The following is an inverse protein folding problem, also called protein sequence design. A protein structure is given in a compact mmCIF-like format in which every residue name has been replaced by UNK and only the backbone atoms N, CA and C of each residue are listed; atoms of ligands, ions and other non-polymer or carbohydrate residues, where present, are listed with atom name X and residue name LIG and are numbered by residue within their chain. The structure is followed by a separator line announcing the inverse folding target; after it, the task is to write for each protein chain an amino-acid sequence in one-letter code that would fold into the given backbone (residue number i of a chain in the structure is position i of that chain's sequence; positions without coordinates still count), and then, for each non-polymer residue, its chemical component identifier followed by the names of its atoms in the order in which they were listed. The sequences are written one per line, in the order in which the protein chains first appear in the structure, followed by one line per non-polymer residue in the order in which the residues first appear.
data_IF_999852371153
#
_entry.id   IF_999852371153
#
_cell.length_a   1.000
_cell.length_b   1.000
_cell.length_c   1.000
_cell.angle_alpha   90.00
_cell.angle_beta   90.00
_cell.angle_gamma   90.00
#
_symmetry.space_group_name_H-M   'P 1'
#
loop_
_entity.id
_entity.type
_entity.pdbx_description
1 polymer ?
#
# COMPACT_ATOMS: atom_id res chain seq x y z
N UNK A 1 -1.80 36.19 14.29
CA UNK A 1 -3.46 35.40 14.59
C UNK A 1 -4.06 34.66 13.45
N UNK A 2 -4.78 35.68 12.63
CA UNK A 2 -4.91 35.40 11.48
C UNK A 2 -4.27 34.13 10.37
N UNK A 3 -2.91 34.87 10.30
CA UNK A 3 -1.65 33.91 9.33
C UNK A 3 -1.20 32.48 9.85
N UNK A 4 -1.67 32.56 11.45
CA UNK A 4 -1.24 30.55 11.94
C UNK A 4 -2.59 30.07 11.48
N UNK A 5 -3.84 30.40 12.22
CA UNK A 5 -5.01 29.82 11.49
C UNK A 5 -5.61 29.91 9.61
N UNK A 6 -4.85 30.48 9.10
CA UNK A 6 -4.87 30.19 7.71
C UNK A 6 -3.79 29.25 7.15
N UNK A 7 -2.33 28.91 8.23
CA UNK A 7 -1.23 28.37 7.54
C UNK A 7 -1.85 26.40 7.90
N UNK A 8 -2.65 26.50 9.10
CA UNK A 8 -3.14 25.10 9.70
C UNK A 8 -4.07 25.10 8.69
N UNK A 9 -4.82 25.63 8.54
CA UNK A 9 -6.54 25.21 7.78
C UNK A 9 -5.72 24.43 6.27
N UNK A 10 -4.95 25.46 5.62
CA UNK A 10 -4.11 25.14 3.91
C UNK A 10 -3.42 23.37 4.57
N UNK A 11 -2.63 23.01 5.66
CA UNK A 11 -2.10 22.10 5.85
C UNK A 11 -3.11 20.63 5.83
N UNK A 12 -4.09 20.96 7.14
CA UNK A 12 -5.37 20.24 6.61
C UNK A 12 -5.99 19.66 5.53
N UNK A 13 -6.03 20.84 4.52
CA UNK A 13 -6.40 20.91 3.03
C UNK A 13 -5.42 20.02 2.19
N UNK A 14 -4.08 19.84 2.49
CA UNK A 14 -3.41 19.03 1.86
C UNK A 14 -3.10 17.80 2.08
N UNK A 15 -3.27 17.88 3.54
CA UNK A 15 -3.30 15.98 4.09
C UNK A 15 -4.59 15.59 3.65
N UNK A 16 -5.26 16.31 3.49
CA UNK A 16 -7.22 15.64 2.60
C UNK A 16 -6.98 15.17 1.13
N UNK A 17 -5.68 15.84 0.74
CA UNK A 17 -5.76 15.49 -0.76
C UNK A 17 -4.78 14.88 -0.99
N UNK A 18 -3.76 14.52 -0.12
CA UNK A 18 -2.76 13.53 -0.20
C UNK A 18 -3.42 11.89 0.59
N UNK A 19 -4.31 11.97 1.37
CA UNK A 19 -5.29 11.12 1.62
C UNK A 19 -5.86 10.42 0.72
N UNK A 20 -6.67 11.41 0.14
CA UNK A 20 -7.79 11.41 -1.31
C UNK A 20 -6.96 10.33 -2.22
N UNK A 21 -5.84 11.19 -3.09
CA UNK A 21 -4.87 10.93 -4.18
C UNK A 21 -4.00 9.39 -3.58
N UNK A 22 -3.50 8.79 -2.65
CA UNK A 22 -2.79 7.89 -1.67
C UNK A 22 -4.26 6.69 -2.33
N UNK A 23 -5.50 6.85 -1.74
CA UNK A 23 -6.50 5.79 -1.77
C UNK A 23 -7.15 5.35 -3.06
N UNK A 24 -6.69 6.77 -4.38
CA UNK A 24 -7.34 6.47 -5.81
C UNK A 24 -5.81 5.86 -6.22
N UNK A 25 -4.25 5.98 -6.21
CA UNK A 25 -3.78 5.30 -6.31
C UNK A 25 -3.46 3.86 -6.56
N UNK A 26 -3.59 3.24 -5.05
CA UNK A 26 -4.27 1.60 -4.77
C UNK A 26 -4.98 1.39 -5.50
N UNK A 27 -6.20 1.99 -5.19
CA UNK A 27 -7.26 1.76 -6.35
C UNK A 27 -6.98 1.73 -7.88
N UNK A 28 -5.93 2.01 -8.47
CA UNK A 28 -5.44 2.48 -9.90
C UNK A 28 -4.38 0.78 -10.02
N UNK A 29 -3.66 0.68 -8.96
CA UNK A 29 -2.69 -0.50 -8.55
C UNK A 29 -3.44 -2.39 -8.34
N UNK A 30 -4.61 -1.88 -8.21
CA UNK A 30 -5.98 -3.15 -8.30
C UNK A 30 -5.48 -3.40 -9.26
N UNK A 31 -5.54 -2.93 -10.68
CA UNK A 31 -6.02 -3.43 -11.72
C UNK A 31 -4.87 -3.55 -12.63
N UNK A 32 -3.87 -3.22 -11.86
CA UNK A 32 -2.59 -4.37 -13.01
C UNK A 32 -2.94 -6.11 -13.18
N UNK A 33 -2.18 -5.84 -14.19
CA UNK A 33 -2.05 -7.21 -14.51
C UNK A 33 -0.48 -8.02 -14.57
N UNK A 34 -0.33 -9.01 -13.64
CA UNK A 34 1.09 -9.27 -13.44
C UNK A 34 1.67 -10.08 -14.69
N UNK A 35 2.74 -10.21 -15.51
CA UNK A 35 3.18 -10.58 -16.36
C UNK A 35 4.60 -11.26 -16.56
N UNK A 36 5.28 -10.41 -15.06
CA UNK A 36 6.58 -10.92 -14.69
C UNK A 36 6.64 -10.56 -13.38
N UNK A 37 7.79 -10.93 -13.02
CA UNK A 37 8.34 -10.22 -11.20
C UNK A 37 8.79 -9.05 -11.05
N UNK A 38 9.13 -8.16 -12.45
CA UNK A 38 9.09 -6.81 -11.94
C UNK A 38 8.22 -6.35 -12.16
N UNK A 39 7.05 -6.49 -12.46
CA UNK A 39 5.63 -5.99 -12.60
C UNK A 39 4.99 -5.94 -10.52
N UNK A 40 5.74 -7.23 -10.43
CA UNK A 40 5.30 -7.78 -8.55
C UNK A 40 5.73 -6.59 -7.99
N UNK A 41 7.28 -6.32 -8.39
CA UNK A 41 8.36 -5.71 -7.69
C UNK A 41 7.91 -3.85 -7.71
N UNK A 42 7.63 -4.13 -8.68
CA UNK A 42 6.77 -2.64 -9.35
C UNK A 42 5.61 -1.81 -8.04
N UNK A 43 4.46 -2.78 -8.05
CA UNK A 43 3.52 -2.20 -7.59
C UNK A 43 3.65 -2.61 -6.07
N UNK A 44 4.81 -3.70 -5.68
CA UNK A 44 5.11 -3.85 -4.03
C UNK A 44 6.07 -2.98 -4.06
N UNK A 45 6.54 -1.86 -4.27
CA UNK A 45 7.02 -0.76 -4.36
C UNK A 45 6.01 0.15 -4.05
N UNK A 46 5.18 -0.16 -4.65
CA UNK A 46 4.57 1.48 -4.97
C UNK A 46 3.29 1.10 -3.79
N UNK A 47 2.81 0.27 -3.46
CA UNK A 47 2.07 -0.06 -2.28
C UNK A 47 3.06 0.14 -0.67
N UNK A 48 4.26 -0.65 -0.97
CA UNK A 48 5.26 0.28 0.12
C UNK A 48 5.00 1.67 0.62
N UNK A 49 5.25 2.49 0.08
CA UNK A 49 5.39 4.15 -0.33
C UNK A 49 3.99 4.60 -0.17
N UNK A 50 3.07 4.02 -0.70
CA UNK A 50 1.60 4.19 -0.25
C UNK A 50 0.83 3.79 0.73
N UNK A 51 1.57 3.04 1.73
CA UNK A 51 1.04 2.55 2.78
C UNK A 51 1.61 3.13 4.23
N UNK A 52 2.88 4.07 3.78
CA UNK A 52 3.87 4.27 4.85
C UNK A 52 2.79 5.26 5.99
N UNK A 53 1.81 5.70 5.88
CA UNK A 53 0.99 5.83 7.06
C UNK A 53 -0.51 5.89 7.23
N UNK A 54 -0.74 4.01 7.94
CA UNK A 54 -1.96 2.45 7.86
C UNK A 54 -2.93 3.50 8.25
N UNK A 55 -2.56 4.26 9.49
CA UNK A 55 -4.10 4.92 9.85
C UNK A 55 -4.71 6.01 8.45
N UNK A 56 -3.99 6.41 7.60
CA UNK A 56 -4.89 6.98 6.55
C UNK A 56 -5.22 6.75 5.69
N UNK A 57 -5.42 5.14 5.58
CA UNK A 57 -5.86 4.09 4.42
C UNK A 57 -7.37 3.61 4.88
N UNK A 58 -8.39 4.42 4.27
CA UNK A 58 -9.79 4.07 4.59
C UNK A 58 -10.41 2.72 4.26
N UNK A 59 -11.27 1.98 4.91
CA UNK A 59 -11.40 0.24 5.14
C UNK A 59 -11.81 -0.31 3.61
N UNK A 60 -12.40 0.97 2.28
CA UNK A 60 -12.44 0.43 1.50
C UNK A 60 -11.23 0.01 0.51
N UNK A 61 -10.37 1.08 0.75
CA UNK A 61 -8.85 0.84 0.57
C UNK A 61 -8.16 0.06 0.97
N UNK A 62 -8.53 -0.26 2.04
CA UNK A 62 -8.08 -1.54 2.93
C UNK A 62 -8.50 -2.93 2.83
N UNK A 63 -9.59 -3.24 1.96
CA UNK A 63 -9.82 -4.20 1.13
C UNK A 63 -9.18 -4.78 -0.12
N UNK A 64 -8.97 -3.56 -0.65
CA UNK A 64 -8.91 -3.44 -2.39
C UNK A 64 -7.33 -3.86 -2.06
N UNK A 65 -6.75 -2.98 -1.30
CA UNK A 65 -5.03 -3.36 -0.81
C UNK A 65 -4.91 -4.94 -0.47
N UNK A 66 -5.44 -5.55 0.49
CA UNK A 66 -5.52 -6.89 0.56
C UNK A 66 -5.56 -8.04 -0.78
N UNK A 67 -6.45 -7.72 -1.68
CA UNK A 67 -6.95 -8.14 -2.73
C UNK A 67 -5.37 -7.75 -3.98
N UNK A 68 -4.76 -7.12 -3.91
CA UNK A 68 -3.67 -7.13 -4.91
C UNK A 68 -2.53 -7.64 -3.62
N UNK A 69 -2.38 -7.98 -2.77
CA UNK A 69 -1.61 -8.97 -1.64
C UNK A 69 -1.46 -10.05 -2.08
N UNK A 70 -2.97 -10.31 -2.19
CA UNK A 70 -3.44 -11.79 -2.54
C UNK A 70 -3.74 -12.21 -4.02
N UNK A 71 -3.56 -11.25 -4.71
CA UNK A 71 -3.13 -11.46 -6.39
C UNK A 71 -1.41 -11.77 -6.80
N UNK A 72 -0.96 -10.85 -6.11
CA UNK A 72 1.07 -10.92 -5.96
C UNK A 72 1.44 -12.33 -5.11
N UNK A 73 0.63 -12.59 -4.37
CA UNK A 73 1.04 -14.18 -3.81
C UNK A 73 0.33 -15.14 -4.38
N UNK A 74 -0.44 -15.15 -5.23
CA UNK A 74 -0.59 -16.43 -6.34
C UNK A 74 0.68 -16.09 -7.41
N UNK A 75 1.00 -14.95 -8.20
CA UNK A 75 1.94 -14.78 -8.75
C UNK A 75 3.14 -15.33 -8.25
N UNK A 76 3.46 -14.99 -6.80
CA UNK A 76 4.71 -15.82 -6.09
C UNK A 76 4.20 -17.24 -5.97
N UNK A 77 3.97 -18.51 -7.11
CA UNK A 77 4.28 -19.55 -6.69
C UNK A 77 5.15 -20.12 -6.88
N UNK A 78 5.21 -21.82 -6.00
CA UNK A 78 6.84 -22.10 -6.72
C UNK A 78 7.30 -21.87 -7.92
N UNK A 79 6.26 -22.04 -8.77
CA UNK A 79 7.05 -21.93 -10.25
C UNK A 79 7.60 -20.56 -10.52
N UNK A 80 7.22 -20.04 -10.28
CA UNK A 80 8.02 -18.09 -10.42
C UNK A 80 8.86 -18.19 -9.40
N UNK A 81 9.02 -18.27 -8.62
CA UNK A 81 9.83 -18.28 -7.16
C UNK A 81 11.49 -19.20 -8.09
N UNK A 82 11.46 -20.44 -8.06
CA UNK A 82 12.07 -21.62 -8.27
C UNK A 82 13.03 -20.37 -9.57
N UNK A 83 12.74 -19.52 -10.12
CA UNK A 83 13.51 -19.08 -10.97
C UNK A 83 14.44 -17.67 -10.52
N UNK A 84 13.69 -17.85 -8.89
CA UNK A 84 14.43 -16.71 -8.61
C UNK A 84 16.14 -16.95 -8.02
N UNK A 85 16.90 -16.17 -7.99
CA UNK A 85 18.05 -16.20 -7.09
C UNK A 85 17.99 -15.83 -5.55
N UNK A 86 18.47 -15.85 -4.43
CA UNK A 86 18.09 -15.33 -3.12
C UNK A 86 18.08 -13.58 -3.28
N UNK A 87 19.06 -13.26 -4.17
CA UNK A 87 18.89 -11.44 -3.90
C UNK A 87 17.63 -11.28 -4.66
N UNK A 88 17.31 -11.72 -5.72
CA UNK A 88 16.29 -11.09 -6.31
C UNK A 88 14.93 -11.28 -5.48
N UNK A 89 14.59 -12.56 -4.99
CA UNK A 89 13.74 -13.35 -4.36
C UNK A 89 13.39 -12.08 -3.06
N UNK A 90 14.64 -11.84 -2.32
CA UNK A 90 14.57 -10.90 -0.92
C UNK A 90 14.11 -9.44 -1.47
N UNK A 91 14.35 -9.32 -2.91
CA UNK A 91 14.25 -7.55 -3.11
C UNK A 91 13.21 -7.66 -3.46
N UNK A 92 12.63 -8.62 -4.28
CA UNK A 92 11.25 -8.69 -4.68
C UNK A 92 10.17 -8.58 -3.90
N UNK A 93 10.21 -9.11 -2.50
CA UNK A 93 9.57 -9.86 -1.34
C UNK A 93 9.33 -8.96 -0.33
N UNK A 94 10.21 -8.17 0.13
CA UNK A 94 10.74 -6.89 0.81
C UNK A 94 9.57 -5.92 1.04
N UNK A 95 9.30 -5.53 -0.18
CA UNK A 95 8.57 -4.50 0.03
C UNK A 95 7.08 -4.63 0.44
N UNK A 96 6.72 -5.51 -0.16
CA UNK A 96 5.48 -6.29 -0.54
C UNK A 96 5.27 -6.91 1.09
N UNK A 97 6.01 -7.68 2.06
CA UNK A 97 6.32 -7.65 3.21
C UNK A 97 5.96 -6.17 3.54
N UNK A 98 6.05 -5.31 3.87
CA UNK A 98 6.64 -4.10 4.73
C UNK A 98 5.03 -3.67 4.07
N UNK A 99 4.75 -3.48 3.09
CA UNK A 99 2.77 -2.95 2.65
C UNK A 99 2.19 -4.36 3.56
N UNK A 100 2.11 -5.44 3.60
CA UNK A 100 1.27 -6.13 4.45
C UNK A 100 1.45 -6.14 5.93
N UNK A 101 2.93 -5.51 6.37
CA UNK A 101 2.32 -5.25 7.73
C UNK A 101 1.80 -3.80 8.03
N UNK A 102 2.21 -3.07 7.06
CA UNK A 102 1.32 -1.49 7.35
C UNK A 102 -0.37 -1.79 7.03
N UNK A 103 -0.97 -2.35 5.97
CA UNK A 103 -2.12 -3.31 6.42
C UNK A 103 -2.15 -3.44 7.45
N UNK A 104 -2.04 -4.48 8.10
CA UNK A 104 -2.24 -5.16 9.32
C UNK A 104 -2.40 -4.03 10.63
N UNK A 105 -1.21 -3.08 10.51
CA UNK A 105 -1.43 -1.74 11.13
C UNK A 105 -2.66 -1.17 11.12
N UNK A 106 -3.08 -0.92 9.88
CA UNK A 106 -4.24 0.14 9.46
C UNK A 106 -5.42 -0.52 9.87
N UNK A 107 -5.59 -2.20 9.86
CA UNK A 107 -6.56 -2.86 9.91
C UNK A 107 -6.73 -2.88 11.61
N UNK A 108 -6.01 -2.85 12.38
CA UNK A 108 -5.88 -2.56 13.92
C UNK A 108 -6.06 -1.23 14.80
N UNK A 109 -6.06 -0.51 13.64
CA UNK A 109 -6.50 0.64 14.32
C UNK A 109 -8.16 0.96 13.78
N UNK A 110 -8.41 0.55 12.96
CA UNK A 110 -9.62 0.62 12.71
C UNK A 110 -10.53 0.37 13.77
N UNK A 111 -10.38 -1.08 14.24
CA UNK A 111 -10.80 -2.02 15.20
C UNK A 111 -10.69 -0.92 16.34
N UNK A 112 -9.60 -0.58 16.91
CA UNK A 112 -9.53 0.47 17.63
C UNK A 112 -10.73 1.82 18.16
N UNK A 113 -11.01 1.91 16.87
CA UNK A 113 -11.44 3.49 16.80
C UNK A 113 -13.04 3.42 16.54
N UNK A 114 -13.07 1.91 16.96
CA UNK A 114 -14.92 1.78 16.70
C UNK A 114 -15.29 1.06 18.33
N UNK A 115 -14.78 0.63 19.02
CA UNK A 115 -14.66 0.23 20.56
C UNK A 115 -15.09 1.75 21.84
#
# INVERSE_FOLDING_TARGET
MISAIASVVNREQNLIEYKTLRNEMIGMLARITFSNLNDVKLVSDCLSVLSNYPSELVLNTQVVAANIARNIGVFLCEVNIKSLNFVSFYNTTQSLLQFISNLFVANANVVNDSI
#
